data_IF_199651189080
#
_entry.id   IF_199651189080
#
_cell.length_a   1.000
_cell.length_b   1.000
_cell.length_c   1.000
_cell.angle_alpha   90.00
_cell.angle_beta   90.00
_cell.angle_gamma   90.00
#
_symmetry.space_group_name_H-M   'P 1'
#
loop_
_entity.id
_entity.type
_entity.pdbx_description
1 polymer ?
#
# COMPACT_ATOMS: atom_id res chain seq x y z
N UNK A 1 5.51 -5.55 -37.12
CA UNK A 1 5.23 -4.58 -35.98
C UNK A 1 5.80 -4.71 -34.70
N UNK A 2 5.79 -3.79 -33.99
CA UNK A 2 6.19 -3.39 -32.89
C UNK A 2 5.59 -4.08 -31.77
N UNK A 3 6.04 -5.22 -31.31
CA UNK A 3 5.06 -5.84 -30.01
C UNK A 3 5.10 -5.52 -28.96
N UNK A 4 5.64 -4.49 -28.43
CA UNK A 4 5.73 -3.67 -27.15
C UNK A 4 4.03 -2.82 -26.97
N UNK A 5 4.01 -2.44 -28.47
CA UNK A 5 2.13 -1.69 -28.59
C UNK A 5 0.79 -2.01 -28.33
N UNK A 6 1.09 -3.28 -28.92
CA UNK A 6 0.51 -4.68 -28.80
C UNK A 6 -0.10 -5.32 -27.26
N UNK A 7 0.79 -5.36 -26.39
CA UNK A 7 1.17 -5.24 -24.95
C UNK A 7 0.63 -4.11 -24.59
N UNK A 8 0.23 -3.46 -24.19
CA UNK A 8 -0.13 -1.96 -23.47
C UNK A 8 -2.04 -2.24 -23.71
N UNK A 9 -1.27 -2.43 -21.78
CA UNK A 9 -2.91 -2.70 -21.67
C UNK A 9 -3.93 -1.20 -21.13
N UNK A 10 -5.18 -1.56 -21.19
CA UNK A 10 -6.14 -0.43 -20.79
C UNK A 10 -5.34 0.23 -19.83
N UNK A 11 -5.17 1.20 -18.89
CA UNK A 11 -5.16 2.25 -18.20
C UNK A 11 -5.86 1.55 -17.28
N UNK A 12 -6.41 1.89 -15.61
CA UNK A 12 -7.28 1.51 -14.55
C UNK A 12 -6.71 2.12 -13.23
N UNK A 13 -8.05 2.38 -12.69
CA UNK A 13 -7.92 2.63 -11.36
C UNK A 13 -9.32 1.87 -10.73
N UNK A 14 -9.27 0.97 -9.69
CA UNK A 14 -10.37 0.22 -9.23
C UNK A 14 -11.16 0.08 -10.07
N UNK A 15 -10.95 0.04 -11.70
CA UNK A 15 -11.47 -0.70 -12.58
C UNK A 15 -12.04 0.61 -13.43
N UNK A 16 -12.01 1.35 -13.23
CA UNK A 16 -12.44 2.78 -13.72
C UNK A 16 -11.20 3.00 -14.82
N UNK A 17 -11.64 3.37 -15.92
CA UNK A 17 -10.65 3.07 -17.25
C UNK A 17 -9.76 4.84 -17.37
N UNK A 18 -8.76 4.72 -17.61
CA UNK A 18 -8.51 6.11 -18.32
C UNK A 18 -6.88 5.98 -19.12
N UNK A 19 -6.55 7.00 -20.36
CA UNK A 19 -6.11 6.73 -20.88
C UNK A 19 -4.57 7.51 -19.41
N UNK A 20 -3.11 6.95 -20.76
CA UNK A 20 -1.79 7.99 -19.83
C UNK A 20 -1.18 8.39 -20.61
N UNK A 21 -0.99 9.68 -20.39
CA UNK A 21 0.31 10.22 -20.82
C UNK A 21 1.62 10.22 -20.00
N UNK A 22 2.08 10.34 -19.04
CA UNK A 22 2.90 10.15 -18.51
C UNK A 22 2.83 8.94 -17.50
N UNK A 23 3.73 8.10 -16.74
CA UNK A 23 3.89 7.46 -16.09
C UNK A 23 4.87 6.88 -15.25
N UNK A 24 4.92 7.83 -14.47
CA UNK A 24 6.97 8.15 -13.78
C UNK A 24 6.55 7.22 -12.17
N UNK A 25 7.23 6.56 -11.87
CA UNK A 25 7.87 5.92 -10.47
C UNK A 25 8.88 6.42 -9.83
N UNK A 26 9.16 6.46 -8.55
CA UNK A 26 10.15 6.88 -7.60
C UNK A 26 9.66 5.45 -6.63
N UNK A 27 11.03 5.42 -6.04
CA UNK A 27 11.18 4.60 -5.16
C UNK A 27 13.02 4.19 -4.36
N UNK A 28 13.45 3.30 -3.84
CA UNK A 28 14.66 3.32 -3.30
C UNK A 28 14.93 2.57 -1.63
N UNK A 29 16.01 3.02 -1.02
CA UNK A 29 16.34 2.42 0.16
C UNK A 29 16.07 3.48 0.99
N UNK A 30 15.71 2.98 2.31
CA UNK A 30 15.79 4.16 3.47
C UNK A 30 17.15 4.22 3.85
N UNK A 31 18.31 4.97 3.82
CA UNK A 31 19.42 5.42 4.29
C UNK A 31 19.87 5.94 5.54
N UNK A 32 20.58 5.27 6.46
CA UNK A 32 21.24 6.17 7.77
C UNK A 32 22.39 6.26 7.62
N UNK A 33 22.73 7.42 7.34
CA UNK A 33 24.50 8.34 7.58
C UNK A 33 24.89 8.26 8.58
N UNK A 34 25.99 7.72 8.88
CA UNK A 34 26.59 7.97 9.82
C UNK A 34 28.20 8.83 9.67
N UNK A 35 28.50 9.68 9.75
CA UNK A 35 29.80 10.34 9.97
C UNK A 35 30.28 10.64 11.86
N UNK A 36 31.82 10.10 11.25
CA UNK A 36 32.37 10.15 12.51
C UNK A 36 33.46 11.06 12.53
N UNK A 37 34.02 12.10 13.71
CA UNK A 37 34.74 13.10 13.38
C UNK A 37 36.31 12.00 13.04
N UNK A 38 37.07 13.11 12.06
CA UNK A 38 38.36 12.67 11.98
C UNK A 38 38.41 11.21 10.76
N UNK A 39 37.10 10.81 10.27
CA UNK A 39 36.82 10.19 9.69
C UNK A 39 36.61 10.52 7.74
N UNK A 40 37.60 10.28 6.88
CA UNK A 40 36.89 10.76 5.96
C UNK A 40 35.57 9.80 4.98
N UNK A 41 36.10 8.83 5.40
CA UNK A 41 34.78 7.59 5.16
C UNK A 41 33.57 7.75 5.92
N UNK A 42 32.41 7.99 5.46
CA UNK A 42 31.07 8.06 6.35
C UNK A 42 30.86 6.65 6.20
N UNK A 43 29.68 6.01 6.95
CA UNK A 43 28.92 4.50 6.91
C UNK A 43 27.86 4.88 6.89
N UNK A 44 27.51 4.18 5.68
CA UNK A 44 25.82 4.25 5.59
C UNK A 44 25.23 2.81 5.80
N UNK A 45 24.10 2.84 6.56
CA UNK A 45 23.65 1.90 7.31
C UNK A 45 22.16 1.22 6.73
N UNK A 46 21.93 0.58 5.82
CA UNK A 46 20.78 0.37 5.06
C UNK A 46 19.21 0.63 6.23
N UNK A 47 18.09 1.10 6.22
CA UNK A 47 17.18 0.92 6.68
C UNK A 47 15.87 0.62 6.11
N UNK A 48 16.20 -0.85 4.74
CA UNK A 48 15.40 -1.36 4.49
C UNK A 48 14.73 -0.45 3.13
N UNK A 49 13.42 -1.02 2.24
CA UNK A 49 12.84 -0.16 1.27
C UNK A 49 12.03 0.52 1.33
N UNK A 50 12.42 1.57 0.66
CA UNK A 50 11.33 2.87 0.85
C UNK A 50 9.61 2.62 -0.17
N UNK A 51 9.36 3.22 0.37
CA UNK A 51 7.49 3.22 -0.39
C UNK A 51 7.79 3.24 -1.73
N UNK A 52 7.22 2.25 -3.00
CA UNK A 52 6.98 2.79 -4.13
C UNK A 52 6.11 4.23 -4.27
N UNK A 53 6.25 4.97 -4.77
CA UNK A 53 5.64 5.85 -5.51
C UNK A 53 5.40 6.33 -6.41
N UNK A 54 4.38 6.50 -7.35
CA UNK A 54 3.66 7.19 -8.77
C UNK A 54 3.19 8.10 -9.12
N UNK A 55 3.76 9.05 -10.67
CA UNK A 55 3.11 9.87 -10.34
C UNK A 55 2.64 9.64 -12.10
N UNK A 56 1.43 9.74 -11.77
CA UNK A 56 0.15 9.44 -13.42
C UNK A 56 0.00 10.28 -13.98
N UNK A 57 0.16 10.69 -15.12
CA UNK A 57 -0.57 12.52 -15.62
C UNK A 57 -1.61 11.23 -16.55
N UNK A 58 -2.98 11.39 -16.49
CA UNK A 58 -3.74 11.06 -17.27
C UNK A 58 -4.60 11.49 -17.77
N UNK A 59 -5.98 11.25 -18.96
CA UNK A 59 -6.22 11.95 -19.53
C UNK A 59 -7.73 10.78 -19.86
N UNK A 60 -9.00 11.55 -20.28
CA UNK A 60 -10.24 10.99 -20.29
C UNK A 60 -10.93 11.96 -21.75
N UNK A 61 -11.20 11.14 -22.80
CA UNK A 61 -11.77 11.74 -24.12
C UNK A 61 -12.93 11.05 -24.41
N UNK A 62 -14.03 11.92 -24.58
CA UNK A 62 -15.05 11.35 -25.40
C UNK A 62 -16.20 12.05 -25.41
N UNK A 63 -17.56 11.72 -25.61
CA UNK A 63 -18.52 12.49 -25.53
C UNK A 63 -18.76 12.15 -23.82
N UNK A 64 -18.75 11.29 -23.23
CA UNK A 64 -19.34 10.66 -21.97
C UNK A 64 -18.23 11.10 -20.60
N UNK A 65 -17.04 11.69 -21.11
CA UNK A 65 -16.03 12.09 -20.49
C UNK A 65 -16.24 12.76 -19.39
N UNK A 66 -17.22 13.40 -18.87
CA UNK A 66 -17.65 14.22 -17.57
C UNK A 66 -18.06 12.97 -16.53
N UNK A 67 -18.80 11.97 -16.79
CA UNK A 67 -19.26 10.85 -16.43
C UNK A 67 -18.50 10.13 -16.21
N UNK A 68 -17.34 9.73 -17.07
CA UNK A 68 -16.37 8.95 -16.87
C UNK A 68 -15.16 9.51 -15.42
N UNK A 69 -15.04 10.60 -15.71
CA UNK A 69 -13.86 11.47 -15.07
C UNK A 69 -15.09 11.46 -13.15
N UNK A 70 -16.00 11.49 -13.42
CA UNK A 70 -16.92 11.73 -11.89
C UNK A 70 -16.42 10.16 -11.28
N UNK A 71 -16.67 8.93 -12.15
CA UNK A 71 -16.54 7.75 -11.66
C UNK A 71 -15.39 7.81 -11.23
N UNK A 72 -13.83 8.27 -11.68
CA UNK A 72 -12.71 8.14 -11.76
C UNK A 72 -12.63 9.02 -10.22
N UNK A 73 -12.76 9.97 -9.91
CA UNK A 73 -12.82 10.97 -9.19
C UNK A 73 -13.53 10.24 -7.94
N UNK A 74 -14.42 9.56 -7.81
CA UNK A 74 -15.28 8.39 -7.26
C UNK A 74 -14.32 7.61 -6.14
N UNK A 75 -13.66 7.33 -7.57
CA UNK A 75 -12.13 6.16 -7.13
C UNK A 75 -11.20 6.25 -6.58
N UNK A 76 -10.85 7.92 -7.09
CA UNK A 76 -9.20 8.18 -6.41
C UNK A 76 -10.21 8.83 -4.58
N UNK A 77 -11.16 9.14 -4.34
CA UNK A 77 -11.82 9.44 -3.15
C UNK A 77 -11.62 8.53 -2.33
N UNK A 78 -12.36 7.43 -2.38
CA UNK A 78 -13.30 6.05 -1.79
C UNK A 78 -11.67 5.75 -0.64
N UNK A 79 -11.98 5.21 0.18
CA UNK A 79 -11.01 4.72 1.11
C UNK A 79 -10.46 3.28 0.88
N UNK A 80 -9.33 3.52 1.49
CA UNK A 80 -8.75 2.38 1.16
C UNK A 80 -7.75 1.96 -0.09
N UNK A 81 -7.26 1.30 -0.09
CA UNK A 81 -5.95 0.69 -1.04
C UNK A 81 -6.42 0.69 -2.38
N UNK A 82 -6.35 0.82 -3.76
CA UNK A 82 -7.17 0.46 -4.77
C UNK A 82 -6.00 -0.07 -6.00
N UNK A 83 -6.58 -0.61 -6.93
CA UNK A 83 -5.78 -1.55 -7.36
C UNK A 83 -5.54 -0.38 -8.95
N UNK A 84 -4.38 -0.21 -9.14
CA UNK A 84 -3.82 0.35 -10.40
C UNK A 84 -3.15 -0.43 -11.02
N UNK A 85 -3.70 -0.28 -12.81
CA UNK A 85 -2.77 -0.62 -13.25
C UNK A 85 -2.85 0.19 -14.83
N UNK A 86 -1.21 0.13 -15.32
CA UNK A 86 -0.90 1.21 -16.46
C UNK A 86 -0.39 0.47 -17.49
N UNK A 87 -0.39 1.29 -18.56
CA UNK A 87 -0.24 0.61 -19.69
C UNK A 87 1.33 -0.20 -19.93
N UNK A 88 2.07 -0.08 -19.33
CA UNK A 88 3.83 -0.51 -19.28
C UNK A 88 3.67 -2.04 -18.57
N UNK A 89 2.67 -2.60 -17.91
CA UNK A 89 2.23 -3.50 -17.65
C UNK A 89 2.36 -3.64 -16.29
N UNK A 90 2.27 -2.73 -15.25
CA UNK A 90 2.44 -1.97 -14.60
C UNK A 90 1.11 -2.93 -13.27
N UNK A 91 0.93 -3.54 -12.34
CA UNK A 91 -0.19 -3.68 -11.43
C UNK A 91 -0.01 -3.90 -10.21
N UNK A 92 -0.49 -3.19 -9.54
CA UNK A 92 0.37 -2.84 -8.12
C UNK A 92 -1.24 -1.98 -7.35
N UNK A 93 -1.25 -2.61 -5.98
CA UNK A 93 -1.75 -2.16 -5.06
C UNK A 93 -1.38 -0.48 -4.77
N UNK A 94 -2.09 0.12 -4.90
CA UNK A 94 -1.75 1.29 -4.27
C UNK A 94 -2.93 2.53 -3.20
N UNK A 95 -2.34 3.52 -2.87
CA UNK A 95 -3.32 4.59 -2.53
C UNK A 95 -3.03 5.73 -2.82
N UNK A 96 -4.12 6.66 -3.78
CA UNK A 96 -4.08 7.35 -3.81
C UNK A 96 -3.70 8.63 -2.93
N UNK A 97 -2.68 9.98 -3.52
CA UNK A 97 -2.35 10.60 -1.87
C UNK A 97 -2.98 11.96 -2.35
N UNK A 98 -2.94 12.35 -3.55
CA UNK A 98 -3.15 13.68 -4.56
C UNK A 98 -3.74 13.26 -6.33
N UNK A 99 -4.96 14.31 -6.12
CA UNK A 99 -5.15 14.45 -7.78
C UNK A 99 -5.06 15.52 -7.46
N UNK A 100 -5.63 15.95 -8.52
CA UNK A 100 -5.39 17.45 -9.64
C UNK A 100 -6.47 17.19 -11.14
N UNK A 101 -7.63 17.50 -11.18
CA UNK A 101 -8.17 17.60 -12.07
C UNK A 101 -8.39 18.91 -12.93
N UNK A 102 -7.91 19.33 -14.64
CA UNK A 102 -8.26 20.51 -15.04
C UNK A 102 -8.79 20.22 -16.74
N UNK A 103 -9.30 21.01 -16.61
CA UNK A 103 -10.87 20.84 -17.74
C UNK A 103 -10.06 22.34 -18.41
N UNK A 104 -9.95 22.26 -19.92
CA UNK A 104 -9.54 23.82 -20.41
C UNK A 104 -10.73 23.48 -21.42
N UNK A 105 -11.19 25.00 -21.59
CA UNK A 105 -12.01 24.96 -22.65
C UNK A 105 -12.37 25.26 -23.90
N UNK A 106 -10.86 25.35 -23.98
CA UNK A 106 -10.51 24.87 -25.69
C UNK A 106 -10.54 23.96 -26.04
N UNK A 107 -10.38 22.93 -25.03
CA UNK A 107 -10.52 21.49 -25.74
C UNK A 107 -11.36 20.49 -24.99
N UNK A 108 -12.32 21.10 -25.61
CA UNK A 108 -13.72 20.63 -25.16
C UNK A 108 -13.84 18.48 -25.64
N UNK A 109 -14.07 17.80 -24.55
CA UNK A 109 -14.49 16.53 -24.59
C UNK A 109 -13.05 15.93 -24.33
N UNK A 110 -11.97 16.51 -23.12
CA UNK A 110 -11.01 16.47 -22.85
C UNK A 110 -10.96 16.65 -21.58
N UNK A 111 -10.39 15.79 -20.32
CA UNK A 111 -10.04 16.65 -18.97
C UNK A 111 -8.64 15.68 -19.11
N UNK A 112 -7.64 16.36 -18.26
CA UNK A 112 -6.39 16.28 -17.63
C UNK A 112 -6.19 16.23 -16.18
N UNK A 113 -6.07 14.66 -15.49
CA UNK A 113 -5.81 14.33 -14.56
C UNK A 113 -4.77 14.10 -14.05
N UNK A 114 -3.85 14.38 -13.18
CA UNK A 114 -2.32 14.66 -12.51
C UNK A 114 -2.88 13.71 -11.18
N UNK A 115 -2.67 13.00 -11.12
CA UNK A 115 -2.69 11.69 -9.56
C UNK A 115 -1.53 11.18 -9.28
N UNK A 116 -0.98 11.33 -7.84
CA UNK A 116 -0.32 10.81 -7.33
C UNK A 116 -0.72 9.27 -6.57
N UNK A 117 0.36 8.69 -6.34
CA UNK A 117 0.02 6.97 -5.48
C UNK A 117 1.06 6.71 -4.82
N UNK A 118 0.58 6.20 -3.78
CA UNK A 118 1.90 5.48 -2.70
C UNK A 118 1.74 4.03 -2.91
N UNK A 119 2.34 2.98 -2.67
CA UNK A 119 2.32 1.82 -2.34
C UNK A 119 1.39 1.74 -1.43
N UNK A 120 0.66 0.52 -1.57
CA UNK A 120 -0.14 -0.06 -0.35
C UNK A 120 0.39 -1.11 0.98
N UNK A 121 1.43 -0.69 1.68
CA UNK A 121 2.27 -1.49 2.53
C UNK A 121 0.64 -2.68 2.83
N UNK A 122 1.25 -3.99 3.50
CA UNK A 122 0.60 -4.58 4.37
C UNK A 122 0.54 -4.27 5.98
N UNK A 123 -0.32 -3.78 6.07
CA UNK A 123 -0.31 -3.55 7.51
C UNK A 123 -0.23 -4.89 8.31
N UNK A 124 1.11 -5.22 8.55
CA UNK A 124 0.94 -5.83 9.73
C UNK A 124 0.84 -5.62 10.87
N UNK A 125 -0.25 -7.21 11.44
CA UNK A 125 -1.05 -6.63 12.85
C UNK A 125 -0.01 -6.53 13.85
N UNK A 126 -0.01 -5.33 15.13
CA UNK A 126 0.90 -5.53 15.88
C UNK A 126 1.06 -6.58 16.68
N UNK A 127 2.47 -7.20 16.88
CA UNK A 127 3.04 -8.35 17.14
C UNK A 127 2.87 -8.47 18.72
N UNK A 128 1.32 -8.81 19.03
CA UNK A 128 1.14 -9.22 20.82
C UNK A 128 1.96 -10.49 20.86
N UNK A 129 2.83 -10.27 21.68
CA UNK A 129 3.61 -11.31 21.98
C UNK A 129 2.80 -12.12 23.04
N UNK A 130 2.66 -13.08 23.35
CA UNK A 130 1.75 -13.71 24.53
C UNK A 130 2.66 -13.58 25.85
N UNK A 131 2.01 -13.16 26.85
CA UNK A 131 2.55 -12.70 27.76
C UNK A 131 3.02 -13.93 28.82
N UNK A 132 4.52 -14.19 28.91
CA UNK A 132 5.16 -16.05 28.71
C UNK A 132 4.52 -16.35 30.31
N UNK A 133 4.65 -14.65 31.08
CA UNK A 133 4.52 -15.12 32.79
C UNK A 133 3.07 -15.25 32.85
N UNK A 134 1.82 -14.76 32.36
CA UNK A 134 0.69 -15.35 32.42
C UNK A 134 0.39 -16.73 31.99
N UNK A 135 0.85 -17.34 31.07
CA UNK A 135 0.45 -18.48 30.78
C UNK A 135 1.55 -19.51 31.98
N UNK A 136 2.39 -19.09 32.56
CA UNK A 136 3.35 -20.27 33.41
C UNK A 136 2.46 -19.89 34.63
N UNK A 137 1.95 -19.16 35.22
CA UNK A 137 0.85 -18.63 35.74
C UNK A 137 -0.32 -19.33 36.58
N UNK A 138 -1.00 -19.62 34.98
CA UNK A 138 -1.74 -20.21 34.48
C UNK A 138 -2.18 -21.98 34.55
N UNK A 139 -0.57 -22.48 34.25
CA UNK A 139 -0.18 -23.47 34.21
C UNK A 139 0.13 -23.98 35.65
N UNK A 140 0.64 -23.05 36.64
CA UNK A 140 0.92 -23.21 38.28
C UNK A 140 0.04 -23.55 38.73
N UNK A 141 -1.44 -22.88 38.38
CA UNK A 141 -2.76 -22.61 39.31
C UNK A 141 -3.44 -24.00 38.75
N UNK A 142 -3.28 -24.49 37.69
CA UNK A 142 -3.99 -25.80 37.43
C UNK A 142 -3.43 -27.07 37.79
N UNK A 143 -1.84 -26.78 37.98
CA UNK A 143 -1.41 -27.90 38.55
C UNK A 143 -1.62 -28.08 40.03
N UNK A 144 -1.89 -27.12 41.03
CA UNK A 144 -1.99 -26.93 42.63
C UNK A 144 -3.40 -27.51 42.45
N UNK A 145 -4.11 -26.93 41.48
CA UNK A 145 -6.19 -26.90 41.42
C UNK A 145 -5.96 -28.91 41.18
N UNK A 146 -5.17 -29.39 40.64
CA UNK A 146 -5.09 -30.93 40.10
C UNK A 146 -4.50 -31.45 41.65
N UNK A 147 -3.83 -31.07 41.84
CA UNK A 147 -3.27 -31.91 43.63
C UNK A 147 -4.35 -32.21 44.56
N UNK A 148 -5.23 -30.89 44.44
CA UNK A 148 -5.81 -30.52 45.74
C UNK A 148 -7.68 -31.58 45.50
N UNK A 149 -7.51 -31.55 44.40
CA UNK A 149 -8.88 -32.34 43.75
C UNK A 149 -8.28 -34.01 44.29
N UNK A 150 -7.00 -34.41 43.63
CA UNK A 150 -6.84 -35.62 44.22
C UNK A 150 -6.47 -36.08 45.50
N UNK A 151 -6.22 -34.95 46.59
CA UNK A 151 -6.19 -35.21 47.96
C UNK A 151 -7.48 -35.47 48.78
N UNK A 152 -8.62 -34.54 47.90
CA UNK A 152 -9.88 -34.67 48.30
C UNK A 152 -10.65 -36.17 48.20
N UNK A 153 -10.19 -36.55 47.11
CA UNK A 153 -10.91 -38.34 47.18
C UNK A 153 -10.12 -39.20 47.71
N UNK A 154 -8.90 -38.92 48.39
CA UNK A 154 -8.03 -40.08 49.49
C UNK A 154 -8.86 -40.20 50.85
N UNK A 155 -9.41 -38.66 51.09
CA UNK A 155 -9.57 -38.93 52.82
C UNK A 155 -11.08 -39.24 52.68
N UNK A 156 -12.28 -39.82 51.86
CA UNK A 156 -13.54 -40.48 51.87
C UNK A 156 -13.67 -42.11 52.06
N UNK A 157 -12.61 -43.05 52.60
CA UNK A 157 -12.66 -44.29 52.83
C UNK A 157 -12.73 -43.97 54.69
#
# INVERSE_FOLDING_TARGET
MSEWRDRLRPASFRGVEFHVELGARSGGRRLAPHEYPKRDDPYTEDMGRRGRAFSVIGYLIGPVFTADRDALIDALEREGAGQLVLPTGLSMRVMCTTYNSAERRERGGYVEIDMQFLEAGTQEPLRTSDDTQAKVTESAEKASASTTATANETISV
#
